data_IF_690987576231
#
_entry.id   IF_690987576231
#
_cell.length_a   1.000
_cell.length_b   1.000
_cell.length_c   1.000
_cell.angle_alpha   90.00
_cell.angle_beta   90.00
_cell.angle_gamma   90.00
#
_symmetry.space_group_name_H-M   'P 1'
#
loop_
_entity.id
_entity.type
_entity.pdbx_description
1 polymer ?
#
# COMPACT_ATOMS: atom_id res chain seq x y z
N UNK A 1 15.66 -34.92 -0.12
CA UNK A 1 16.09 -33.47 0.15
C UNK A 1 17.14 -33.35 -0.91
N UNK A 2 16.75 -32.23 -1.63
CA UNK A 2 18.01 -31.61 -2.56
C UNK A 2 18.51 -30.40 -1.59
N UNK A 3 20.10 -30.21 -1.80
CA UNK A 3 20.90 -29.43 -1.28
C UNK A 3 21.25 -27.90 -2.01
N UNK A 4 20.39 -27.15 -1.37
CA UNK A 4 20.28 -26.11 -2.12
C UNK A 4 21.03 -24.84 -1.28
N UNK A 5 22.73 -25.46 -1.89
CA UNK A 5 23.57 -24.97 -2.05
C UNK A 5 24.14 -24.10 -3.14
N UNK A 6 23.64 -23.35 -3.55
CA UNK A 6 24.54 -22.23 -3.25
C UNK A 6 23.37 -20.93 -3.35
N UNK A 7 23.80 -19.92 -2.63
CA UNK A 7 22.88 -18.97 -2.66
C UNK A 7 22.68 -17.74 -3.32
N UNK A 8 22.02 -17.40 -4.01
CA UNK A 8 21.96 -16.83 -5.49
C UNK A 8 22.64 -15.06 -5.28
N UNK A 9 23.50 -15.06 -6.70
CA UNK A 9 24.59 -13.99 -7.05
C UNK A 9 23.79 -12.39 -5.79
N UNK A 10 24.78 -11.96 -5.23
CA UNK A 10 23.86 -10.64 -4.46
C UNK A 10 23.45 -9.81 -5.18
N UNK A 11 22.29 -9.14 -5.18
CA UNK A 11 21.32 -8.47 -6.07
C UNK A 11 21.96 -7.14 -6.26
N UNK A 12 22.25 -6.68 -7.44
CA UNK A 12 23.01 -4.66 -7.02
C UNK A 12 21.99 -3.98 -6.42
N UNK A 13 22.50 -3.70 -5.41
CA UNK A 13 22.00 -2.15 -4.87
C UNK A 13 20.86 -1.49 -6.08
N UNK A 14 21.32 -1.01 -6.64
CA UNK A 14 20.72 -0.23 -7.80
C UNK A 14 19.00 -1.20 -8.34
N UNK A 15 19.48 -2.97 -8.54
CA UNK A 15 18.39 -3.60 -9.20
C UNK A 15 17.29 -3.29 -8.01
N UNK A 16 18.08 -3.71 -6.38
CA UNK A 16 16.85 -3.41 -5.51
C UNK A 16 16.20 -2.11 -5.49
N UNK A 17 17.01 -1.27 -5.62
CA UNK A 17 16.16 -0.05 -5.30
C UNK A 17 15.32 0.19 -6.63
N UNK A 18 15.40 -0.18 -7.90
CA UNK A 18 14.75 0.05 -8.66
C UNK A 18 13.15 -1.29 -8.94
N UNK A 19 13.25 -2.04 -8.04
CA UNK A 19 12.53 -3.33 -7.85
C UNK A 19 11.65 -2.83 -6.67
N UNK A 20 11.83 -2.22 -5.66
CA UNK A 20 11.25 -1.74 -4.35
C UNK A 20 10.41 -0.50 -4.81
N UNK A 21 10.89 0.44 -5.91
CA UNK A 21 10.17 1.65 -6.37
C UNK A 21 8.85 1.15 -7.94
N UNK A 22 9.16 -0.01 -8.54
CA UNK A 22 8.52 -0.47 -8.95
C UNK A 22 6.74 -1.51 -8.14
N UNK A 23 7.76 -1.91 -7.13
CA UNK A 23 6.26 -2.43 -6.40
C UNK A 23 5.68 -1.41 -5.76
N UNK A 24 6.23 -0.52 -5.25
CA UNK A 24 5.42 0.49 -5.05
C UNK A 24 4.54 1.34 -5.71
N UNK A 25 5.02 1.62 -7.11
CA UNK A 25 4.45 2.09 -8.18
C UNK A 25 2.90 0.89 -8.64
N UNK A 26 3.57 -0.65 -8.33
CA UNK A 26 2.44 -1.34 -8.52
C UNK A 26 1.45 -1.68 -8.02
N UNK A 27 1.67 -1.37 -6.39
CA UNK A 27 0.67 -1.63 -5.43
C UNK A 27 -0.16 -0.10 -5.39
N UNK A 28 0.65 0.95 -5.48
CA UNK A 28 -0.57 2.35 -5.42
C UNK A 28 -0.83 1.86 -6.78
N UNK A 29 -0.91 1.67 -8.02
CA UNK A 29 -2.26 1.77 -9.04
C UNK A 29 -2.87 0.72 -8.92
N UNK A 30 -2.76 -0.47 -7.85
CA UNK A 30 -3.70 -1.31 -7.23
C UNK A 30 -5.22 -1.07 -6.54
N UNK A 31 -4.20 -0.09 -5.83
CA UNK A 31 -4.92 0.70 -4.32
C UNK A 31 -5.90 1.28 -5.38
N UNK A 32 -5.65 2.46 -5.79
CA UNK A 32 -5.88 3.14 -7.05
C UNK A 32 -7.10 2.39 -7.89
N UNK A 33 -7.15 1.63 -8.14
CA UNK A 33 -7.76 0.50 -9.12
C UNK A 33 -9.05 0.02 -7.93
N UNK A 34 -8.73 -0.10 -7.02
CA UNK A 34 -9.61 -0.86 -5.94
C UNK A 34 -10.49 0.54 -5.52
N UNK A 35 -10.10 1.40 -5.06
CA UNK A 35 -10.59 2.71 -4.55
C UNK A 35 -11.44 3.47 -5.41
N UNK A 36 -11.15 3.46 -6.69
CA UNK A 36 -11.70 4.27 -7.96
C UNK A 36 -12.72 4.88 -7.42
N UNK A 37 -14.23 3.78 -7.21
CA UNK A 37 -15.88 4.26 -6.88
C UNK A 37 -15.40 5.32 -5.83
N UNK A 38 -14.75 4.96 -4.88
CA UNK A 38 -14.77 6.09 -3.60
C UNK A 38 -14.13 7.16 -3.66
N UNK A 39 -12.95 6.92 -4.28
CA UNK A 39 -12.64 8.40 -4.72
C UNK A 39 -13.16 9.31 -5.53
N UNK A 40 -13.21 8.47 -6.43
CA UNK A 40 -14.16 9.58 -7.11
C UNK A 40 -15.59 10.29 -6.76
N UNK A 41 -16.22 9.25 -5.90
CA UNK A 41 -17.27 10.09 -4.71
C UNK A 41 -16.87 10.95 -3.70
N UNK A 42 -15.72 11.36 -3.22
CA UNK A 42 -15.23 11.55 -2.35
C UNK A 42 -14.21 12.57 -3.26
N UNK A 43 -14.07 13.47 -4.56
CA UNK A 43 -13.61 13.77 -5.22
C UNK A 43 -11.68 13.72 -5.07
N UNK A 44 -11.68 12.69 -4.88
CA UNK A 44 -9.81 11.99 -4.45
C UNK A 44 -9.26 12.02 -5.98
N UNK A 45 -7.73 12.82 -5.54
CA UNK A 45 -7.01 12.31 -6.99
C UNK A 45 -7.16 10.90 -7.56
N UNK A 46 -7.10 10.28 -8.19
CA UNK A 46 -6.95 8.96 -8.48
C UNK A 46 -6.32 8.22 -9.79
N UNK A 47 -4.94 7.98 -9.87
CA UNK A 47 -4.05 7.41 -11.38
C UNK A 47 -4.93 6.00 -11.85
N UNK A 48 -5.60 5.56 -11.23
CA UNK A 48 -6.46 4.48 -12.52
C UNK A 48 -7.54 5.48 -12.91
N UNK A 49 -7.97 6.43 -12.67
CA UNK A 49 -9.15 7.34 -13.47
C UNK A 49 -8.86 7.81 -14.71
N UNK A 50 -7.20 8.01 -14.52
CA UNK A 50 -6.99 8.48 -15.79
C UNK A 50 -6.16 7.72 -16.92
N UNK A 51 -6.01 6.52 -16.42
CA UNK A 51 -5.21 5.22 -16.60
C UNK A 51 -6.56 3.90 -17.22
N UNK A 52 -8.01 4.20 -16.97
CA UNK A 52 -8.72 3.49 -17.21
C UNK A 52 -8.38 2.06 -16.81
N UNK A 53 -8.73 1.15 -18.12
CA UNK A 53 -8.44 -0.51 -17.97
C UNK A 53 -6.92 -0.61 -17.78
N UNK A 54 -5.92 0.12 -18.32
CA UNK A 54 -4.30 0.26 -18.39
C UNK A 54 -3.93 -0.24 -17.00
N UNK A 55 -5.16 0.94 -16.33
CA UNK A 55 -3.60 0.73 -14.56
C UNK A 55 -3.45 -0.53 -14.26
N UNK A 56 -4.15 -1.54 -14.15
CA UNK A 56 -4.22 -2.71 -13.26
C UNK A 56 -3.06 -3.87 -14.42
N UNK A 57 -2.84 -3.46 -16.26
CA UNK A 57 -1.85 -3.54 -16.64
C UNK A 57 -0.93 -3.23 -16.51
N UNK A 58 -0.71 -2.00 -16.25
CA UNK A 58 0.82 -1.18 -16.31
C UNK A 58 1.41 -1.60 -14.44
N UNK A 59 0.23 -1.93 -13.57
CA UNK A 59 0.41 -2.61 -12.18
C UNK A 59 1.18 -4.48 -12.65
N UNK A 60 0.47 -4.83 -13.09
CA UNK A 60 1.55 -6.18 -13.46
C UNK A 60 2.54 -6.26 -14.19
N UNK A 61 2.93 -5.18 -14.98
CA UNK A 61 3.76 -4.78 -15.44
C UNK A 61 5.35 -4.43 -14.85
N UNK A 62 4.87 -3.78 -13.77
CA UNK A 62 5.99 -3.18 -13.06
C UNK A 62 6.28 -4.15 -12.04
N UNK A 63 4.93 -4.99 -11.35
CA UNK A 63 5.05 -5.88 -10.65
C UNK A 63 6.21 -7.08 -11.21
N UNK A 64 5.90 -8.10 -12.71
CA UNK A 64 6.53 -8.26 -13.21
C UNK A 64 8.39 -8.35 -13.06
N UNK A 65 8.48 -6.72 -13.85
CA UNK A 65 9.93 -6.32 -14.04
C UNK A 65 10.48 -6.18 -12.15
N UNK A 66 9.51 -5.63 -11.71
CA UNK A 66 10.32 -5.95 -10.30
C UNK A 66 10.81 -7.01 -9.41
N UNK A 67 9.67 -8.25 -10.26
CA UNK A 67 10.00 -9.79 -9.75
C UNK A 67 11.57 -10.13 -10.53
N UNK A 68 11.96 -9.80 -11.77
CA UNK A 68 13.03 -10.10 -12.74
C UNK A 68 14.17 -9.19 -11.88
N UNK A 69 14.09 -7.88 -11.37
CA UNK A 69 15.06 -7.30 -10.53
C UNK A 69 15.39 -7.73 -9.73
N UNK A 70 14.51 -8.30 -8.75
CA UNK A 70 14.76 -8.86 -7.12
C UNK A 70 13.46 -9.60 -6.67
N UNK A 71 13.56 -10.68 -7.43
CA UNK A 71 12.17 -11.53 -6.40
C UNK A 71 11.63 -11.34 -5.25
N UNK A 72 13.19 -11.49 -4.50
CA UNK A 72 13.14 -11.38 -2.75
C UNK A 72 12.57 -10.12 -2.40
N UNK A 73 12.71 -9.21 -2.98
CA UNK A 73 11.96 -7.99 -2.46
C UNK A 73 10.65 -7.67 -2.93
N UNK A 74 10.17 -7.74 -4.41
CA UNK A 74 9.47 -8.04 -4.71
C UNK A 74 7.93 -8.67 -4.40
N UNK A 75 8.49 -10.44 -3.28
CA UNK A 75 7.61 -11.12 -3.20
C UNK A 75 7.10 -10.63 -1.51
N UNK A 76 8.10 -9.86 -0.87
CA UNK A 76 8.07 -9.65 0.31
C UNK A 76 7.49 -8.45 0.22
N UNK A 77 7.67 -7.66 -0.31
CA UNK A 77 7.03 -6.46 -0.51
C UNK A 77 5.24 -6.74 -0.71
N UNK A 78 4.85 -7.24 -1.72
CA UNK A 78 3.66 -7.31 -2.37
C UNK A 78 3.23 -8.11 -1.52
N UNK A 79 3.47 -9.03 -0.73
CA UNK A 79 2.45 -10.27 0.19
C UNK A 79 2.69 -9.12 1.54
N UNK A 80 2.93 -8.51 1.94
CA UNK A 80 2.50 -7.31 3.15
C UNK A 80 1.89 -6.23 2.56
N UNK A 81 2.07 -5.78 1.33
CA UNK A 81 0.87 -4.84 0.89
C UNK A 81 -0.14 -5.61 0.88
N UNK A 82 -0.76 -6.87 0.47
CA UNK A 82 -1.42 -7.10 0.58
C UNK A 82 -2.17 -7.77 1.80
N UNK A 83 -1.15 -7.96 2.36
CA UNK A 83 -1.62 -8.75 4.49
C UNK A 83 -2.28 -7.17 4.97
N UNK A 84 -1.61 -6.39 4.90
CA UNK A 84 -2.19 -4.70 5.34
C UNK A 84 -3.38 -4.31 4.85
N UNK A 85 -3.23 -4.21 3.29
CA UNK A 85 -4.67 -3.90 2.71
C UNK A 85 -5.98 -4.99 3.07
N UNK A 86 -5.50 -6.06 2.69
CA UNK A 86 -6.91 -6.62 3.65
C UNK A 86 -7.18 -6.79 5.17
N UNK A 87 -6.51 -6.04 5.70
CA UNK A 87 -6.62 -5.80 7.31
C UNK A 87 -7.93 -5.60 7.41
N UNK A 88 -7.98 -4.53 7.10
CA UNK A 88 -9.15 -3.17 7.27
C UNK A 88 -10.47 -3.63 7.47
N UNK A 89 -11.54 -4.81 7.37
CA UNK A 89 -12.37 -5.82 7.07
C UNK A 89 -11.78 -7.48 7.21
N UNK A 90 -12.11 -7.48 8.70
CA UNK A 90 -11.37 -9.19 9.06
C UNK A 90 -12.50 -9.55 8.93
N UNK A 91 -13.43 -9.59 8.34
CA UNK A 91 -14.85 -10.04 7.93
C UNK A 91 -15.57 -10.04 6.62
N UNK A 92 -15.28 -9.30 6.49
CA UNK A 92 -15.82 -9.69 4.69
C UNK A 92 -14.89 -10.96 4.02
N UNK A 93 -16.24 -11.15 3.28
CA UNK A 93 -15.76 -12.23 1.91
C UNK A 93 -15.00 -11.76 1.15
N UNK A 94 -13.94 -12.03 0.51
CA UNK A 94 -13.59 -12.12 -0.79
C UNK A 94 -13.95 -12.84 -1.87
N UNK A 95 -13.00 -12.47 -2.76
CA UNK A 95 -13.22 -13.15 -4.09
C UNK A 95 -13.26 -14.59 -4.15
N UNK A 96 -11.87 -14.68 -3.88
CA UNK A 96 -11.69 -16.29 -3.19
C UNK A 96 -12.77 -17.33 -2.40
N UNK A 97 -14.12 -16.34 -1.57
CA UNK A 97 -15.25 -16.92 -1.01
C UNK A 97 -14.16 -17.09 0.61
N UNK A 98 -13.21 -16.71 1.01
CA UNK A 98 -12.44 -17.04 1.88
C UNK A 98 -13.03 -15.06 2.64
N UNK A 99 -12.15 -15.68 4.61
CA UNK A 99 -12.63 -14.22 5.12
C UNK A 99 -10.93 -13.13 4.80
N UNK A 100 -11.49 -11.76 4.58
CA UNK A 100 -10.18 -10.62 4.40
C UNK A 100 -8.74 -11.89 5.79
N UNK A 101 -9.42 -12.13 6.94
CA UNK A 101 -8.43 -12.41 7.86
C UNK A 101 -7.48 -13.89 7.57
N UNK A 102 -8.68 -14.56 6.80
CA UNK A 102 -8.08 -15.88 6.41
C UNK A 102 -7.27 -15.48 5.15
N UNK A 103 -7.02 -14.72 4.31
CA UNK A 103 -6.31 -14.39 3.17
C UNK A 103 -5.20 -13.69 3.32
N UNK A 104 -5.44 -12.96 4.69
CA UNK A 104 -4.13 -12.03 5.14
C UNK A 104 -3.20 -13.34 5.75
N UNK A 105 -3.79 -14.05 6.49
CA UNK A 105 -2.81 -15.28 6.72
C UNK A 105 -2.13 -16.18 5.75
N UNK A 106 -2.89 -15.99 4.86
CA UNK A 106 -2.48 -17.57 3.95
C UNK A 106 -1.11 -16.34 2.91
N UNK A 107 -1.48 -14.91 3.09
CA UNK A 107 -0.62 -14.15 2.10
C UNK A 107 0.73 -14.37 3.02
N UNK A 108 0.74 -14.08 4.42
CA UNK A 108 1.78 -14.31 5.18
C UNK A 108 2.36 -15.72 4.93
N UNK A 109 1.95 -17.04 5.17
CA UNK A 109 2.49 -18.15 4.94
C UNK A 109 3.13 -18.15 3.69
N UNK A 110 2.63 -17.26 2.43
CA UNK A 110 3.44 -17.45 1.21
C UNK A 110 4.74 -16.72 1.51
N UNK A 111 4.50 -15.52 1.94
CA UNK A 111 5.75 -14.50 2.16
C UNK A 111 6.44 -15.71 3.08
N UNK A 112 6.66 -15.77 4.07
CA UNK A 112 7.01 -17.14 5.01
C UNK A 112 7.49 -18.14 4.39
N UNK A 113 7.38 -18.72 3.57
CA UNK A 113 7.31 -20.12 2.72
C UNK A 113 8.33 -19.62 1.68
N UNK A 114 8.08 -18.22 1.16
CA UNK A 114 9.16 -17.88 0.17
C UNK A 114 10.19 -17.04 0.06
N UNK A 115 10.65 -15.92 1.05
CA UNK A 115 11.36 -14.76 1.16
C UNK A 115 11.70 -15.59 2.89
N UNK A 116 11.32 -15.95 3.51
CA UNK A 116 11.60 -16.59 5.47
C UNK A 116 11.51 -15.20 6.01
N UNK A 117 11.72 -15.64 7.48
CA UNK A 117 10.72 -14.95 8.56
C UNK A 117 11.36 -13.43 8.62
N UNK A 118 12.61 -13.30 8.47
CA UNK A 118 13.31 -12.10 8.95
C UNK A 118 13.15 -11.14 7.70
N UNK A 119 13.02 -11.24 6.73
CA UNK A 119 12.42 -10.74 5.31
C UNK A 119 10.79 -10.38 5.69
N UNK A 120 10.07 -11.51 5.84
CA UNK A 120 8.45 -11.48 5.64
C UNK A 120 8.31 -10.23 6.88
N UNK A 121 8.73 -10.44 8.38
CA UNK A 121 8.75 -9.65 9.30
C UNK A 121 8.85 -7.84 8.96
N UNK A 122 10.58 -7.83 8.34
CA UNK A 122 10.80 -6.36 7.74
C UNK A 122 9.96 -5.79 6.78
N UNK A 123 9.28 -6.76 5.87
CA UNK A 123 8.25 -6.03 4.73
C UNK A 123 7.38 -5.70 5.72
N UNK A 124 6.78 -6.65 6.29
CA UNK A 124 5.10 -6.40 7.05
C UNK A 124 5.47 -4.85 7.84
N UNK A 125 6.86 -4.77 8.79
CA UNK A 125 7.24 -3.84 9.25
C UNK A 125 7.03 -2.34 8.89
N UNK A 126 7.86 -2.45 7.35
CA UNK A 126 7.85 -1.28 6.26
C UNK A 126 6.41 -1.14 6.09
N UNK A 127 5.84 -1.71 5.48
CA UNK A 127 4.51 -1.71 4.79
C UNK A 127 3.29 -0.76 5.94
N UNK A 128 3.55 -1.49 6.89
CA UNK A 128 2.33 -1.14 8.08
C UNK A 128 2.95 0.60 8.56
N UNK A 129 4.33 0.86 8.60
CA UNK A 129 5.10 2.05 9.02
C UNK A 129 4.41 3.12 7.88
N UNK A 130 4.76 2.95 6.62
CA UNK A 130 4.10 3.29 5.17
C UNK A 130 2.88 3.59 5.56
N UNK A 131 1.42 2.84 5.55
CA UNK A 131 0.43 2.91 5.67
C UNK A 131 -0.33 3.51 7.08
N UNK A 132 -0.02 3.28 8.05
CA UNK A 132 0.09 3.90 9.63
C UNK A 132 0.33 5.39 9.90
N UNK A 133 1.49 6.08 8.42
CA UNK A 133 1.71 7.31 8.38
C UNK A 133 0.89 8.19 7.51
N UNK A 134 0.10 7.27 6.59
CA UNK A 134 -0.75 7.81 5.17
C UNK A 134 -1.98 8.35 6.07
N UNK A 135 -2.54 7.01 6.94
CA UNK A 135 -3.42 7.18 7.20
C UNK A 135 -3.62 8.47 8.58
N UNK A 136 -2.60 8.77 9.49
CA UNK A 136 -2.07 9.32 10.01
C UNK A 136 -1.77 10.77 9.33
N UNK A 137 -2.08 11.40 8.30
CA UNK A 137 -1.85 12.25 7.55
C UNK A 137 -3.56 12.45 6.73
N UNK A 138 -4.00 11.81 6.74
CA UNK A 138 -5.56 11.77 6.18
C UNK A 138 -6.33 11.32 7.06
N UNK A 139 -6.10 11.41 8.60
CA UNK A 139 -6.79 11.47 9.82
C UNK A 139 -7.98 12.58 9.80
N UNK A 140 -7.53 14.21 9.32
CA UNK A 140 -8.22 15.49 9.51
C UNK A 140 -9.34 15.14 7.98
N UNK A 141 -9.10 14.54 6.84
CA UNK A 141 -9.83 14.61 5.88
C UNK A 141 -10.97 13.18 6.08
N UNK A 142 -10.31 12.21 6.61
CA UNK A 142 -11.47 11.71 6.68
C UNK A 142 -12.22 11.81 8.06
N UNK A 143 -12.11 12.52 8.94
CA UNK A 143 -13.36 12.73 9.77
C UNK A 143 -14.04 13.57 9.24
N UNK A 144 -14.31 14.37 8.61
CA UNK A 144 -14.94 15.25 7.91
C UNK A 144 -16.25 14.66 6.99
N UNK A 145 -15.47 13.08 6.68
CA UNK A 145 -16.66 12.31 5.49
C UNK A 145 -17.29 11.42 6.16
N UNK A 146 -16.50 10.91 7.38
CA UNK A 146 -17.44 9.75 8.28
C UNK A 146 -18.74 10.04 8.86
N UNK A 147 -20.12 9.38 8.83
CA UNK A 147 -20.80 9.87 9.55
C UNK A 147 -21.08 9.63 10.94
N UNK A 148 -21.92 10.53 11.89
CA UNK A 148 -21.72 10.03 12.89
C UNK A 148 -21.93 8.97 13.88
N UNK A 149 -21.53 8.13 13.90
CA UNK A 149 -21.05 7.14 14.63
C UNK A 149 -20.58 5.78 13.83
N UNK A 150 -20.36 5.68 12.86
CA UNK A 150 -19.70 5.02 12.07
C UNK A 150 -18.32 4.55 12.66
N UNK A 151 -17.80 3.84 12.43
CA UNK A 151 -16.38 2.89 12.72
C UNK A 151 -15.60 3.62 11.48
N UNK A 152 -14.17 3.89 11.92
CA UNK A 152 -13.04 4.76 10.83
C UNK A 152 -13.17 3.25 10.29
N UNK A 153 -12.80 3.59 8.59
CA UNK A 153 -11.59 2.92 7.46
C UNK A 153 -10.72 2.75 7.90
N UNK A 154 -10.03 3.61 8.73
CA UNK A 154 -8.15 4.26 9.12
C UNK A 154 -8.20 3.75 9.79
N UNK A 155 -6.86 2.77 10.14
CA UNK A 155 -6.23 2.85 11.30
C UNK A 155 -5.92 3.99 12.12
N UNK A 156 -5.44 4.99 11.68
CA UNK A 156 -5.34 6.47 12.52
C UNK A 156 -6.69 6.58 13.37
N UNK A 157 -7.71 6.03 13.21
CA UNK A 157 -9.28 6.58 13.58
C UNK A 157 -9.77 5.46 14.78
N UNK A 158 -9.32 4.46 14.16
CA UNK A 158 -9.20 3.06 15.17
C UNK A 158 -8.00 3.24 16.54
N UNK A 159 -6.78 3.40 16.05
CA UNK A 159 -5.90 3.13 17.13
C UNK A 159 -5.85 4.42 17.86
N UNK A 160 -6.11 5.53 17.32
CA UNK A 160 -6.19 6.74 17.92
C UNK A 160 -4.41 7.34 17.04
N UNK A 161 -4.90 9.00 16.93
CA UNK A 161 -3.95 9.76 15.92
C UNK A 161 -2.27 9.38 16.41
N UNK A 162 -1.84 9.61 18.10
CA UNK A 162 -0.79 9.57 18.29
C UNK A 162 -0.27 8.17 18.15
N UNK A 163 -1.17 7.21 18.48
CA UNK A 163 -1.27 5.63 18.76
C UNK A 163 -0.73 5.00 17.23
N UNK A 164 -1.09 5.72 16.28
CA UNK A 164 -0.68 5.48 14.79
C UNK A 164 0.69 5.59 14.63
N UNK A 165 0.85 7.07 14.66
CA UNK A 165 1.90 8.15 14.20
C UNK A 165 3.09 7.21 15.06
N UNK A 166 3.01 7.03 16.64
CA UNK A 166 4.37 6.17 17.05
C UNK A 166 4.27 5.00 16.63
N UNK A 167 3.36 4.36 16.24
CA UNK A 167 3.66 2.74 15.89
C UNK A 167 4.19 3.08 14.70
N UNK A 168 3.79 3.75 13.82
CA UNK A 168 4.23 3.93 12.17
C UNK A 168 5.44 4.11 12.12
N UNK A 169 5.95 5.29 13.05
CA UNK A 169 7.63 5.34 13.26
C UNK A 169 8.81 3.96 13.78
N UNK A 170 7.79 3.57 14.91
CA UNK A 170 8.66 2.49 15.43
C UNK A 170 8.13 0.81 14.45
N UNK A 171 7.41 0.83 14.07
CA UNK A 171 7.58 -0.20 12.49
C UNK A 171 8.55 -0.07 11.71
N UNK A 172 8.32 1.58 10.90
CA UNK A 172 9.88 2.27 10.14
C UNK A 172 11.04 1.78 10.62
N UNK A 173 11.33 2.82 12.06
CA UNK A 173 12.66 1.97 12.50
C UNK A 173 13.13 0.50 12.09
N UNK A 174 11.95 -0.27 13.14
CA UNK A 174 12.24 -1.80 12.90
C UNK A 174 12.99 -2.16 11.54
N UNK A 175 11.78 -1.87 10.03
CA UNK A 175 12.45 -2.33 9.26
C UNK A 175 13.59 -1.65 8.92
N UNK A 176 13.73 -0.08 8.90
CA UNK A 176 15.25 0.31 8.31
C UNK A 176 16.59 -0.43 9.02
N UNK A 177 15.94 -0.55 10.46
CA UNK A 177 17.28 -1.34 11.24
C UNK A 177 17.42 -3.22 10.91
N UNK A 178 16.43 -3.88 9.74
CA UNK A 178 16.82 -4.73 9.31
C UNK A 178 17.51 -4.65 7.92
N UNK A 179 16.71 -3.74 6.96
CA UNK A 179 17.17 -3.23 5.99
C UNK A 179 17.13 -2.02 5.15
N UNK A 180 18.68 -1.26 5.57
CA UNK A 180 18.24 0.37 5.28
C UNK A 180 17.59 1.16 3.95
N UNK A 181 18.41 0.02 2.89
CA UNK A 181 18.10 0.40 1.30
C UNK A 181 16.59 0.39 1.33
N UNK A 182 16.13 -1.33 1.09
CA UNK A 182 14.67 -0.83 1.03
C UNK A 182 13.84 -0.31 1.97
N UNK A 183 14.18 0.09 2.97
CA UNK A 183 13.23 1.02 4.28
C UNK A 183 13.31 2.88 3.33
N UNK A 184 13.94 3.18 3.50
CA UNK A 184 15.01 4.63 2.54
C UNK A 184 14.13 4.32 1.17
N UNK A 185 14.58 3.68 0.44
CA UNK A 185 14.06 3.39 -0.96
C UNK A 185 12.29 3.34 -0.95
N UNK A 186 11.42 2.84 0.22
CA UNK A 186 10.01 2.35 -0.24
C UNK A 186 9.24 4.03 0.86
N UNK A 187 10.23 4.68 1.66
CA UNK A 187 9.96 5.64 1.99
C UNK A 187 10.06 6.94 1.04
N UNK A 188 10.92 7.05 0.27
CA UNK A 188 11.28 8.21 -0.80
C UNK A 188 10.21 8.36 -1.55
N UNK A 189 10.14 6.64 -1.81
CA UNK A 189 9.12 6.70 -2.76
C UNK A 189 7.27 7.23 -2.28
N UNK A 190 7.38 6.46 -1.55
CA UNK A 190 5.92 6.58 -0.61
C UNK A 190 5.50 8.53 -0.56
N UNK A 191 6.95 9.28 0.40
CA UNK A 191 6.85 10.49 0.19
C UNK A 191 6.33 11.00 -1.30
N UNK A 192 7.19 10.80 -2.17
CA UNK A 192 7.59 11.59 -3.77
C UNK A 192 5.16 11.76 -3.83
N UNK A 193 5.09 9.90 -3.66
CA UNK A 193 3.27 10.06 -3.89
C UNK A 193 2.80 10.91 -3.24
N UNK A 194 2.69 10.75 -1.79
CA UNK A 194 1.86 12.03 -0.74
C UNK A 194 2.23 13.34 -1.63
N UNK A 195 3.58 14.09 -2.00
CA UNK A 195 3.90 15.54 -2.59
C UNK A 195 3.27 15.48 -3.54
N UNK A 196 3.02 14.53 -4.63
CA UNK A 196 2.38 14.41 -5.60
C UNK A 196 0.57 14.53 -5.17
N UNK A 197 0.08 13.75 -4.27
CA UNK A 197 -1.38 13.79 -4.39
C UNK A 197 -1.52 15.38 -3.62
N UNK A 198 -0.82 15.80 -2.66
CA UNK A 198 -1.26 17.15 -1.54
C UNK A 198 -1.38 18.27 -2.95
N UNK A 199 -0.26 18.11 -4.30
CA UNK A 199 -0.37 19.48 -5.04
C UNK A 199 -1.62 19.19 -6.14
N UNK A 200 -2.17 18.06 -5.95
CA UNK A 200 -3.57 17.80 -6.63
C UNK A 200 -5.21 18.21 -6.04
N UNK A 201 -4.88 17.86 -4.81
CA UNK A 201 -6.20 18.63 -4.02
C UNK A 201 -5.94 19.84 -3.83
N UNK A 202 -5.34 20.40 -4.28
CA UNK A 202 -5.44 22.08 -4.27
C UNK A 202 -6.18 22.88 -5.47
N UNK A 203 -6.57 22.15 -6.07
CA UNK A 203 -8.02 22.99 -6.83
C UNK A 203 -9.06 22.52 -6.59
N UNK A 204 -9.63 23.81 -6.29
CA UNK A 204 -11.32 23.67 -6.03
C UNK A 204 -12.11 23.06 -7.18
N UNK A 205 -12.91 22.20 -6.83
CA UNK A 205 -13.87 22.00 -7.55
C UNK A 205 -14.59 22.82 -8.14
N UNK A 206 -14.57 23.20 -9.51
CA UNK A 206 -15.60 24.11 -10.04
C UNK A 206 -17.08 23.77 -9.84
N UNK A 207 -17.71 24.99 -9.56
CA UNK A 207 -19.62 24.11 -8.98
C UNK A 207 -20.13 23.81 -10.17
N UNK A 208 -20.18 22.18 -9.97
CA UNK A 208 -21.04 21.44 -10.70
C UNK A 208 -22.07 22.03 -11.60
N UNK A 209 -22.10 21.28 -13.04
CA UNK A 209 -23.08 22.22 -14.08
C UNK A 209 -24.03 21.90 -13.57
N UNK A 210 -24.89 22.73 -13.01
CA UNK A 210 -26.44 23.18 -13.42
C UNK A 210 -27.09 22.09 -12.32
N UNK A 211 -27.64 22.29 -10.98
CA UNK A 211 -29.00 22.51 -10.56
C UNK A 211 -29.72 23.38 -11.76
N UNK A 212 -30.25 23.47 -12.39
CA UNK A 212 -31.14 23.66 -13.58
C UNK A 212 -32.40 24.20 -12.66
N UNK A 213 -33.22 24.73 -12.58
CA UNK A 213 -34.58 25.07 -11.84
C UNK A 213 -35.58 24.25 -12.17
N UNK A 214 -36.49 23.07 -11.21
CA UNK A 214 -37.54 22.23 -11.79
C UNK A 214 -38.62 23.37 -12.86
N UNK A 215 -38.50 22.63 -13.68
CA UNK A 215 -39.98 23.25 -14.45
C UNK A 215 -40.94 22.72 -13.54
#
# INVERSE_FOLDING_TARGET
MWPVTSDPAPVPPAARVAAVALVAVALRLLDDVVDREVDRATGRPNWAEGLGAAATAYALAALATAAALSARDTLSLFWAGYAWGMAHDGTARLPLGLTARQETALALVLSLATVGLAHTLGAVALVGSIQLLDDWLDLRTDRELVAPGAVPRNWAGRLGRMEAFLLGVALGLAAAARDPLQAVTAWAVAALFMARSARRGGHPLAPGPGGGPPE
#
